data_IF_605269513331
#
_entry.id   IF_605269513331
#
_cell.length_a   1.000
_cell.length_b   1.000
_cell.length_c   1.000
_cell.angle_alpha   90.00
_cell.angle_beta   90.00
_cell.angle_gamma   90.00
#
_symmetry.space_group_name_H-M   'P 1'
#
loop_
_entity.id
_entity.type
_entity.pdbx_description
1 polymer ?
#
# COMPACT_ATOMS: atom_id res chain seq x y z
N UNK A 1 -3.59 -40.37 11.79
CA UNK A 1 -3.40 -40.44 13.23
C UNK A 1 -4.02 -38.98 13.67
N UNK A 2 -5.17 -38.72 13.56
CA UNK A 2 -5.43 -37.59 13.96
C UNK A 2 -4.73 -36.65 15.10
N UNK A 3 -4.35 -35.71 15.11
CA UNK A 3 -3.16 -35.12 16.10
C UNK A 3 -3.83 -33.70 16.29
N UNK A 4 -5.43 -34.02 16.40
CA UNK A 4 -6.23 -32.49 17.37
C UNK A 4 -6.04 -33.01 18.45
N UNK A 5 -4.54 -32.14 18.78
CA UNK A 5 -4.04 -31.62 20.12
C UNK A 5 -4.82 -30.65 20.56
N UNK A 6 -5.96 -31.25 21.86
CA UNK A 6 -6.37 -30.29 22.56
C UNK A 6 -6.06 -29.08 22.84
N UNK A 7 -6.28 -28.10 22.71
CA UNK A 7 -6.07 -26.60 23.09
C UNK A 7 -5.53 -27.20 25.04
N UNK A 8 -4.60 -27.08 25.83
CA UNK A 8 -4.60 -26.89 27.19
C UNK A 8 -5.35 -26.14 27.37
N UNK A 9 -5.65 -26.09 29.05
CA UNK A 9 -6.74 -25.43 29.63
C UNK A 9 -5.99 -23.85 30.11
N UNK A 10 -4.95 -23.75 30.00
CA UNK A 10 -4.07 -22.42 29.80
C UNK A 10 -4.75 -21.98 28.60
N UNK A 11 -4.59 -22.31 27.48
CA UNK A 11 -4.36 -21.95 26.20
C UNK A 11 -5.90 -21.45 26.10
N UNK A 12 -7.45 -22.39 26.48
CA UNK A 12 -8.56 -22.31 26.63
C UNK A 12 -8.90 -21.17 27.40
N UNK A 13 -8.39 -20.34 28.22
CA UNK A 13 -8.71 -19.42 29.08
C UNK A 13 -8.07 -17.85 28.75
N UNK A 14 -6.87 -18.24 27.87
CA UNK A 14 -6.42 -17.30 26.74
C UNK A 14 -7.61 -17.06 25.98
N UNK A 15 -7.84 -18.10 25.37
CA UNK A 15 -9.02 -17.81 23.79
C UNK A 15 -9.97 -17.46 24.63
N UNK A 16 -10.75 -17.67 25.79
CA UNK A 16 -11.77 -17.19 26.34
C UNK A 16 -11.37 -15.64 26.69
N UNK A 17 -10.40 -15.04 26.76
CA UNK A 17 -10.55 -13.66 27.29
C UNK A 17 -10.60 -12.61 26.07
N UNK A 18 -10.07 -13.73 24.74
CA UNK A 18 -9.39 -13.07 23.48
C UNK A 18 -11.39 -12.71 22.71
N UNK A 19 -12.25 -14.08 23.03
CA UNK A 19 -13.46 -14.29 22.52
C UNK A 19 -14.77 -13.18 22.85
N UNK A 20 -13.98 -12.49 24.38
CA UNK A 20 -14.68 -11.67 25.52
C UNK A 20 -14.32 -10.27 24.67
N UNK A 21 -13.29 -9.63 24.64
CA UNK A 21 -12.74 -9.06 23.38
C UNK A 21 -13.54 -8.70 22.48
N UNK A 22 -13.19 -9.78 21.92
CA UNK A 22 -14.06 -10.08 20.37
C UNK A 22 -15.61 -10.08 19.90
N UNK A 23 -16.24 -10.39 20.92
CA UNK A 23 -17.67 -10.25 21.41
C UNK A 23 -17.95 -8.73 21.29
N UNK A 24 -16.83 -8.23 22.31
CA UNK A 24 -17.25 -6.76 22.79
C UNK A 24 -17.25 -5.88 21.82
N UNK A 25 -16.53 -5.92 20.62
CA UNK A 25 -16.64 -5.59 19.13
C UNK A 25 -17.48 -5.66 17.96
N UNK A 26 -17.85 -7.24 18.44
CA UNK A 26 -19.17 -7.45 17.45
C UNK A 26 -20.65 -6.74 17.69
N UNK A 27 -20.70 -6.21 18.82
CA UNK A 27 -21.50 -5.68 19.27
C UNK A 27 -21.79 -4.70 19.32
N UNK A 28 -20.38 -3.68 19.18
CA UNK A 28 -20.14 -2.29 18.69
C UNK A 28 -20.57 -2.15 17.36
N UNK A 29 -19.83 -3.22 16.62
CA UNK A 29 -20.49 -3.31 14.97
C UNK A 29 -21.77 -3.32 14.35
N UNK A 30 -22.47 -4.03 15.03
CA UNK A 30 -23.86 -4.32 15.12
C UNK A 30 -24.83 -3.22 15.46
N UNK A 31 -24.98 -2.41 16.66
CA UNK A 31 -25.01 -1.54 16.90
C UNK A 31 -25.56 -0.12 15.41
N UNK A 32 -24.74 -0.60 14.77
CA UNK A 32 -24.31 0.76 13.43
C UNK A 32 -23.79 2.11 13.65
N UNK A 33 -23.42 1.96 15.15
CA UNK A 33 -22.49 3.24 15.78
C UNK A 33 -21.12 3.97 15.41
N UNK A 34 -20.86 2.56 14.30
CA UNK A 34 -19.25 2.75 13.93
C UNK A 34 -19.51 2.27 12.31
N UNK A 35 -19.06 3.28 11.75
CA UNK A 35 -18.76 2.64 10.18
C UNK A 35 -17.43 2.33 9.67
N UNK A 36 -16.61 1.18 9.88
CA UNK A 36 -15.63 1.20 9.55
C UNK A 36 -15.26 1.01 8.08
N UNK A 37 -14.22 0.91 7.66
CA UNK A 37 -14.00 0.55 6.09
C UNK A 37 -14.38 -1.02 5.95
N UNK A 38 -14.39 -1.09 4.57
CA UNK A 38 -14.57 -2.28 4.03
C UNK A 38 -13.40 -3.92 4.46
N UNK A 39 -12.29 -3.02 4.48
CA UNK A 39 -10.97 -3.82 4.42
C UNK A 39 -10.48 -4.23 5.79
N UNK A 40 -11.28 -3.26 6.37
CA UNK A 40 -10.83 -3.42 8.21
C UNK A 40 -11.49 -4.27 8.63
N UNK A 41 -13.41 -4.20 8.22
CA UNK A 41 -14.17 -4.74 8.71
C UNK A 41 -14.25 -6.19 8.18
N UNK A 42 -13.32 -6.62 7.32
CA UNK A 42 -12.87 -7.80 6.61
C UNK A 42 -11.90 -8.41 7.71
N UNK A 43 -11.26 -7.67 7.35
CA UNK A 43 -10.03 -8.53 8.59
C UNK A 43 -10.27 -8.91 9.76
N UNK A 44 -10.74 -8.16 10.23
CA UNK A 44 -11.32 -8.11 11.37
C UNK A 44 -12.50 -9.89 11.41
N UNK A 45 -13.22 -9.86 11.04
CA UNK A 45 -13.95 -10.59 10.03
C UNK A 45 -13.37 -12.11 10.20
N UNK A 46 -12.17 -11.57 9.66
CA UNK A 46 -11.42 -12.88 9.12
C UNK A 46 -10.47 -13.40 11.03
N UNK A 47 -10.07 -12.30 11.48
CA UNK A 47 -9.79 -12.32 12.76
C UNK A 47 -10.76 -13.59 13.81
N UNK A 48 -11.76 -13.03 13.85
CA UNK A 48 -13.19 -13.41 14.64
C UNK A 48 -13.39 -14.87 13.97
N UNK A 49 -13.16 -15.19 12.54
CA UNK A 49 -13.38 -16.41 12.40
C UNK A 49 -12.51 -17.69 12.90
N UNK A 50 -10.71 -17.03 12.68
CA UNK A 50 -9.78 -17.43 12.90
C UNK A 50 -9.76 -18.26 14.58
N UNK A 51 -10.44 -16.97 15.36
CA UNK A 51 -10.72 -17.55 16.49
C UNK A 51 -11.89 -18.25 17.45
N UNK A 52 -13.18 -18.31 16.75
CA UNK A 52 -13.96 -19.35 16.67
C UNK A 52 -13.69 -20.97 16.32
N UNK A 53 -12.88 -21.21 15.11
CA UNK A 53 -12.44 -22.09 14.88
C UNK A 53 -10.75 -22.10 14.91
N UNK A 54 -10.56 -22.11 15.99
CA UNK A 54 -8.64 -21.77 16.10
C UNK A 54 -8.01 -23.03 15.50
N UNK A 55 -7.77 -23.42 14.10
CA UNK A 55 -6.89 -24.21 13.29
C UNK A 55 -5.51 -24.14 13.74
N UNK A 56 -5.17 -23.68 13.84
CA UNK A 56 -3.75 -22.49 14.17
C UNK A 56 -3.16 -21.33 14.66
N UNK A 57 -2.77 -21.17 15.77
CA UNK A 57 -2.67 -19.96 16.67
C UNK A 57 -1.39 -18.91 16.00
N UNK A 58 -0.56 -19.50 14.59
CA UNK A 58 -0.09 -19.00 13.78
C UNK A 58 -0.61 -17.97 13.09
N UNK A 59 -2.08 -18.49 12.22
CA UNK A 59 -2.90 -17.76 11.95
C UNK A 59 -3.59 -17.11 12.42
N UNK A 60 -4.45 -17.35 13.88
CA UNK A 60 -4.21 -15.99 14.39
C UNK A 60 -3.40 -14.71 14.38
N UNK A 61 -2.29 -14.91 15.09
CA UNK A 61 -1.06 -14.33 14.91
C UNK A 61 -0.62 -13.22 13.55
N UNK A 62 -0.94 -14.03 12.17
CA UNK A 62 -0.91 -13.33 10.93
C UNK A 62 -1.93 -12.13 11.16
N UNK A 63 -3.40 -13.09 11.61
CA UNK A 63 -4.77 -12.10 11.32
C UNK A 63 -4.41 -10.81 12.34
N UNK A 64 -3.89 -10.89 13.10
CA UNK A 64 -3.64 -9.87 14.50
C UNK A 64 -2.57 -8.68 13.62
N UNK A 65 -1.27 -9.31 13.06
CA UNK A 65 -0.32 -8.36 12.29
C UNK A 65 -1.16 -7.83 11.11
N UNK A 66 -1.91 -8.35 9.93
CA UNK A 66 -2.90 -7.95 9.21
C UNK A 66 -4.04 -6.92 9.80
N UNK A 67 -4.79 -7.16 10.81
CA UNK A 67 -5.12 -6.23 11.10
C UNK A 67 -4.38 -4.55 11.82
N UNK A 68 -3.10 -5.08 12.26
CA UNK A 68 -2.74 -4.13 12.77
C UNK A 68 -1.78 -2.90 11.53
N UNK A 69 -1.49 -3.89 10.61
CA UNK A 69 -0.99 -3.29 9.45
C UNK A 69 -2.21 -2.70 8.87
N UNK A 70 -3.27 -2.68 8.64
CA UNK A 70 -4.57 -1.93 8.16
C UNK A 70 -5.04 -0.97 9.44
N UNK A 71 -4.54 -0.81 10.14
CA UNK A 71 -5.14 -0.19 10.99
C UNK A 71 -4.18 1.66 11.10
N UNK A 72 -2.60 0.75 11.23
CA UNK A 72 -1.32 1.47 10.46
C UNK A 72 -1.68 2.11 9.24
N UNK A 73 -2.27 1.83 8.38
CA UNK A 73 -2.88 2.13 7.11
C UNK A 73 -3.75 3.66 7.32
N UNK A 74 -4.94 3.02 8.13
CA UNK A 74 -5.91 3.77 7.85
C UNK A 74 -5.69 5.32 8.93
N UNK A 75 -4.82 4.83 10.22
CA UNK A 75 -4.45 6.24 10.46
C UNK A 75 -3.71 6.88 9.61
N UNK A 76 -2.73 6.85 9.31
CA UNK A 76 -2.13 7.27 8.89
C UNK A 76 -2.90 8.45 7.19
N UNK A 77 -3.77 7.69 6.70
CA UNK A 77 -4.35 8.32 6.09
C UNK A 77 -5.14 9.26 6.20
N UNK A 78 -6.01 9.08 7.36
CA UNK A 78 -6.78 9.62 8.32
C UNK A 78 -5.87 11.74 8.93
N UNK A 79 -4.68 11.33 8.69
CA UNK A 79 -3.98 12.49 9.48
C UNK A 79 -4.21 13.61 8.05
N UNK A 80 -4.92 13.23 6.45
CA UNK A 80 -4.60 14.13 5.79
C UNK A 80 -5.84 13.60 4.51
N UNK A 81 -6.58 14.85 4.75
CA UNK A 81 -7.88 14.68 3.03
C UNK A 81 -6.79 14.25 1.79
N UNK A 82 -8.09 13.67 0.88
CA UNK A 82 -7.74 13.01 0.22
C UNK A 82 -7.01 14.09 -1.04
N UNK A 83 -7.68 15.34 -1.17
CA UNK A 83 -7.40 15.89 -1.70
C UNK A 83 -5.83 16.55 -1.72
N UNK A 84 -5.46 17.00 -0.06
CA UNK A 84 -3.98 17.01 -0.17
C UNK A 84 -3.20 16.39 -0.22
N UNK A 85 -3.33 14.88 -0.15
CA UNK A 85 -2.31 13.41 -0.25
C UNK A 85 -2.26 13.44 -1.85
N UNK A 86 -3.52 13.90 -2.76
CA UNK A 86 -3.06 14.20 -4.38
C UNK A 86 -2.68 15.05 -4.68
N UNK A 87 -2.76 16.34 -4.32
CA UNK A 87 -1.62 17.13 -3.95
C UNK A 87 -0.19 17.22 -3.75
N UNK A 88 -0.08 16.56 -2.67
CA UNK A 88 1.34 16.22 -2.61
C UNK A 88 2.12 15.14 -3.38
N UNK A 89 1.51 14.19 -3.23
CA UNK A 89 2.06 13.22 -4.90
C UNK A 89 2.25 14.40 -5.95
N UNK A 90 1.43 15.26 -6.52
CA UNK A 90 1.94 16.08 -7.73
C UNK A 90 3.04 16.75 -7.07
N UNK A 91 3.19 17.21 -6.08
CA UNK A 91 3.80 18.47 -6.04
C UNK A 91 5.31 17.10 -5.89
N UNK A 92 5.32 16.31 -5.58
CA UNK A 92 6.72 15.17 -5.43
C UNK A 92 7.03 15.14 -6.47
N UNK A 93 6.32 14.19 -7.67
CA UNK A 93 6.39 14.15 -9.16
C UNK A 93 7.22 15.27 -9.67
N UNK A 94 6.61 16.50 -9.59
CA UNK A 94 6.38 17.95 -10.40
C UNK A 94 8.20 18.20 -9.37
N UNK A 95 8.45 18.04 -8.42
CA UNK A 95 10.18 18.50 -7.93
C UNK A 95 10.90 17.54 -8.52
N UNK A 96 10.40 16.62 -8.86
CA UNK A 96 11.32 15.62 -9.71
C UNK A 96 11.65 15.99 -11.31
N UNK A 97 10.89 16.89 -11.24
CA UNK A 97 10.55 17.66 -13.10
C UNK A 97 9.98 16.26 -14.28
N UNK A 98 9.02 15.66 -13.32
CA UNK A 98 7.75 14.61 -13.95
C UNK A 98 6.93 15.21 -14.14
N UNK A 99 5.56 14.33 -14.45
CA UNK A 99 3.95 14.58 -14.82
C UNK A 99 3.10 13.55 -14.87
N UNK A 100 2.38 13.48 -14.07
CA UNK A 100 1.13 13.12 -13.59
C UNK A 100 0.25 13.54 -13.98
N UNK A 101 -0.02 14.43 -14.12
CA UNK A 101 -1.32 15.54 -14.82
C UNK A 101 -2.01 15.94 -15.70
N UNK A 102 -1.58 15.06 -16.92
CA UNK A 102 -1.98 14.73 -18.02
C UNK A 102 -2.05 13.16 -18.91
N UNK A 103 -3.05 12.43 -17.69
CA UNK A 103 -3.24 10.91 -18.23
C UNK A 103 -3.11 10.58 -19.98
N UNK A 104 -4.01 11.31 -20.31
CA UNK A 104 -4.02 10.99 -22.30
C UNK A 104 -3.15 11.45 -22.97
N UNK A 105 -2.13 12.37 -22.42
CA UNK A 105 -1.07 12.87 -22.84
C UNK A 105 -0.14 11.73 -22.80
N UNK A 106 -0.04 11.45 -21.29
CA UNK A 106 0.75 10.29 -20.87
C UNK A 106 0.48 8.84 -21.78
N UNK A 107 -0.82 8.21 -22.10
CA UNK A 107 -1.16 7.28 -22.91
C UNK A 107 -0.74 7.84 -24.71
N UNK A 108 -0.58 8.79 -25.30
CA UNK A 108 -0.42 8.80 -26.55
C UNK A 108 0.95 9.16 -26.59
N UNK A 109 1.99 9.12 -25.33
CA UNK A 109 3.15 9.57 -25.63
C UNK A 109 3.93 8.19 -25.40
N UNK A 110 2.85 7.07 -24.25
CA UNK A 110 3.90 5.72 -24.67
C UNK A 110 3.50 5.10 -25.84
N UNK A 111 1.87 5.56 -26.82
CA UNK A 111 1.83 4.49 -27.77
C UNK A 111 2.47 4.90 -29.00
N UNK A 112 3.20 6.33 -28.65
CA UNK A 112 4.05 6.70 -29.87
C UNK A 112 5.50 6.31 -29.77
N UNK A 113 5.99 6.39 -28.94
CA UNK A 113 7.17 5.24 -28.09
C UNK A 113 7.03 4.58 -28.33
N UNK A 114 6.28 3.03 -28.11
CA UNK A 114 5.96 1.68 -28.83
C UNK A 114 5.95 1.58 -30.27
N UNK A 115 5.03 2.75 -30.66
CA UNK A 115 5.17 2.37 -32.35
C UNK A 115 6.72 2.71 -32.99
N UNK A 116 7.40 4.29 -32.71
CA UNK A 116 8.56 4.19 -32.87
C UNK A 116 9.50 3.48 -32.72
N UNK A 117 9.38 2.35 -31.20
CA UNK A 117 10.62 1.09 -31.12
C UNK A 117 10.25 -0.11 -32.08
N UNK A 118 8.85 0.08 -31.95
CA UNK A 118 8.69 -1.05 -33.06
C UNK A 118 9.15 -0.89 -34.52
N UNK A 119 8.90 0.38 -35.07
CA UNK A 119 9.19 0.59 -36.62
C UNK A 119 10.71 0.66 -36.74
N UNK A 120 11.83 1.09 -35.05
CA UNK A 120 13.10 0.64 -35.12
C UNK A 120 13.37 -0.46 -35.24
N UNK A 121 12.69 -1.89 -34.77
CA UNK A 121 13.49 -2.97 -34.54
C UNK A 121 13.72 -3.42 -36.21
N UNK A 122 14.16 -3.02 -37.08
CA UNK A 122 14.43 -3.40 -38.74
C UNK A 122 15.77 -2.65 -38.42
N UNK A 123 16.54 -1.73 -37.67
CA UNK A 123 17.58 -0.95 -37.82
C UNK A 123 18.52 -1.39 -36.46
N UNK A 124 19.82 -1.45 -36.86
CA UNK A 124 20.99 -2.40 -36.11
C UNK A 124 21.05 -1.21 -34.45
N UNK A 125 20.48 -0.35 -34.25
CA UNK A 125 20.63 0.67 -33.23
C UNK A 125 18.64 1.43 -33.04
N UNK A 126 18.41 1.18 -32.22
CA UNK A 126 17.33 1.68 -31.69
C UNK A 126 17.38 2.50 -31.01
N UNK A 127 18.93 3.12 -30.52
CA UNK A 127 18.79 4.20 -29.37
C UNK A 127 18.17 5.42 -29.87
N UNK A 128 17.71 6.42 -29.09
CA UNK A 128 17.58 7.58 -29.35
C UNK A 128 18.37 8.75 -28.31
N UNK A 129 18.64 9.49 -29.21
CA UNK A 129 19.17 11.04 -28.33
C UNK A 129 17.39 11.51 -27.80
N UNK A 130 17.72 11.96 -26.13
CA UNK A 130 16.16 12.86 -25.71
C UNK A 130 15.65 13.59 -26.29
N UNK A 131 16.20 14.73 -27.39
CA UNK A 131 16.30 16.02 -28.10
C UNK A 131 15.35 15.41 -29.37
N UNK A 132 15.69 14.46 -29.70
CA UNK A 132 15.30 13.86 -31.21
C UNK A 132 13.90 12.82 -30.92
N UNK A 133 13.93 12.36 -29.75
CA UNK A 133 12.58 11.64 -29.39
C UNK A 133 11.68 12.65 -28.75
N UNK A 134 11.78 13.82 -28.43
CA UNK A 134 11.04 14.56 -27.75
C UNK A 134 10.45 15.52 -29.60
N UNK A 135 11.12 15.94 -30.31
CA UNK A 135 10.93 16.15 -31.51
C UNK A 135 9.97 15.29 -32.62
N UNK A 136 10.61 14.01 -32.06
CA UNK A 136 9.22 13.03 -32.37
C UNK A 136 8.06 13.06 -32.23
N UNK A 137 7.78 12.99 -30.99
CA UNK A 137 7.01 12.73 -30.38
C UNK A 137 6.06 14.51 -30.79
N UNK A 138 6.89 15.04 -30.62
CA UNK A 138 5.95 16.89 -31.11
C UNK A 138 5.21 16.85 -32.08
N UNK A 139 6.32 16.40 -33.19
CA UNK A 139 5.27 16.02 -34.68
C UNK A 139 4.42 15.34 -34.71
N UNK A 140 4.53 14.42 -34.02
CA UNK A 140 3.54 13.34 -34.21
C UNK A 140 1.98 13.44 -32.97
N UNK A 141 2.12 14.41 -32.69
CA UNK A 141 1.04 14.86 -31.15
C UNK A 141 0.58 16.38 -32.02
N UNK A 142 1.33 16.89 -32.69
CA UNK A 142 0.65 18.11 -33.34
C UNK A 142 0.70 18.98 -32.41
N UNK A 143 -0.44 20.74 -32.97
CA UNK A 143 -0.20 21.69 -31.98
C UNK A 143 -1.07 21.49 -30.71
N UNK A 144 -1.79 20.44 -30.00
CA UNK A 144 -2.68 20.44 -29.00
C UNK A 144 -1.59 20.29 -27.83
N UNK A 145 -0.70 20.19 -28.03
CA UNK A 145 0.31 19.93 -26.76
C UNK A 145 1.14 20.98 -26.46
N UNK A 146 2.04 21.55 -25.71
CA UNK A 146 3.17 21.71 -25.42
C UNK A 146 4.65 21.23 -25.11
N UNK A 147 5.75 21.95 -25.86
CA UNK A 147 6.65 21.06 -25.85
C UNK A 147 7.00 20.84 -23.93
N UNK A 148 6.50 21.49 -23.28
CA UNK A 148 6.89 21.33 -21.92
C UNK A 148 6.53 20.15 -21.07
N UNK A 149 4.82 19.80 -21.76
CA UNK A 149 4.10 18.76 -20.70
C UNK A 149 4.49 17.60 -21.34
N UNK A 150 5.49 17.56 -22.66
CA UNK A 150 5.62 16.38 -24.14
C UNK A 150 7.50 15.80 -22.67
N UNK A 151 7.79 16.93 -22.47
CA UNK A 151 9.60 16.71 -21.81
C UNK A 151 8.89 16.53 -20.22
N UNK A 152 7.97 17.05 -19.55
CA UNK A 152 7.90 16.27 -18.31
C UNK A 152 7.20 14.74 -17.90
N UNK A 153 6.63 14.14 -19.16
CA UNK A 153 5.81 13.20 -19.41
C UNK A 153 7.35 12.03 -19.52
N UNK A 154 7.96 12.65 -20.70
CA UNK A 154 9.40 11.65 -21.04
C UNK A 154 10.11 11.44 -19.73
N UNK A 155 10.50 12.79 -18.98
CA UNK A 155 10.94 12.74 -17.81
C UNK A 155 10.65 11.60 -16.74
N UNK A 156 9.04 11.48 -16.88
CA UNK A 156 8.45 10.11 -15.82
C UNK A 156 9.04 9.28 -16.08
N UNK A 157 8.44 9.03 -17.26
CA UNK A 157 9.09 7.95 -18.05
C UNK A 157 10.32 7.19 -17.97
N UNK A 158 11.66 7.91 -18.20
CA UNK A 158 12.85 7.99 -18.13
C UNK A 158 12.96 8.01 -16.27
N UNK A 159 12.51 8.34 -15.43
CA UNK A 159 12.35 8.16 -13.58
C UNK A 159 11.85 7.09 -13.30
N UNK A 160 10.97 6.46 -14.03
CA UNK A 160 10.52 4.71 -13.48
C UNK A 160 10.99 3.94 -14.74
N UNK A 161 12.42 4.09 -14.67
CA UNK A 161 13.67 3.09 -15.55
C UNK A 161 12.79 2.24 -16.28
N UNK A 162 12.43 2.87 -17.32
CA UNK A 162 11.61 2.22 -18.33
C UNK A 162 12.82 2.40 -19.57
N UNK A 163 13.61 3.17 -19.93
CA UNK A 163 14.53 2.84 -20.41
C UNK A 163 15.71 2.65 -19.94
N UNK A 164 16.75 1.95 -20.97
CA UNK A 164 18.32 1.68 -21.33
C UNK A 164 18.98 2.79 -21.54
N UNK A 165 19.80 3.29 -20.49
CA UNK A 165 20.51 4.89 -20.54
C UNK A 165 22.12 4.54 -21.30
N UNK A 166 22.57 4.79 -22.45
CA UNK A 166 23.74 4.69 -22.67
C UNK A 166 24.48 5.93 -22.71
N UNK A 167 25.53 6.02 -21.48
CA UNK A 167 26.72 7.38 -21.49
C UNK A 167 27.30 7.00 -22.47
N UNK A 168 27.92 8.64 -23.33
CA UNK A 168 29.03 8.71 -24.16
C UNK A 168 29.93 9.78 -24.03
N UNK A 169 30.96 9.62 -23.96
CA UNK A 169 31.96 10.73 -23.64
C UNK A 169 32.02 11.74 -24.50
N UNK A 170 31.45 13.32 -23.98
CA UNK A 170 31.21 14.27 -24.86
C UNK A 170 29.70 14.64 -25.14
N UNK A 171 29.07 13.63 -25.47
CA UNK A 171 28.04 13.47 -26.17
C UNK A 171 26.39 13.29 -25.35
N UNK A 172 25.36 13.89 -25.70
CA UNK A 172 24.64 13.33 -24.96
C UNK A 172 24.29 11.70 -24.80
N UNK A 173 23.68 11.41 -23.76
CA UNK A 173 23.46 10.16 -23.60
C UNK A 173 21.88 9.76 -24.70
N UNK A 174 21.76 8.48 -25.25
CA UNK A 174 20.97 8.03 -25.68
C UNK A 174 20.49 6.57 -24.79
N UNK A 175 19.27 6.49 -25.19
CA UNK A 175 17.72 6.19 -24.41
C UNK A 175 17.24 5.12 -25.33
N UNK A 176 17.24 3.79 -24.96
CA UNK A 176 16.58 2.80 -25.86
C UNK A 176 15.54 2.08 -24.52
N UNK A 177 14.23 1.82 -25.02
CA UNK A 177 13.35 1.33 -24.23
C UNK A 177 13.54 -0.02 -23.90
N UNK A 178 13.33 -0.74 -22.63
CA UNK A 178 13.62 -1.70 -22.26
C UNK A 178 13.14 -3.04 -23.08
N UNK A 179 13.50 -3.96 -23.21
CA UNK A 179 13.15 -4.93 -24.58
C UNK A 179 11.43 -5.85 -23.50
N UNK A 180 11.49 -5.80 -22.28
CA UNK A 180 10.50 -5.92 -21.88
C UNK A 180 9.05 -5.48 -21.93
N UNK A 181 9.54 -4.10 -21.96
CA UNK A 181 8.51 -2.64 -22.29
C UNK A 181 7.99 -2.54 -22.87
N UNK A 182 8.14 -3.83 -24.50
CA UNK A 182 7.70 -2.79 -26.06
C UNK A 182 6.55 -3.33 -26.07
N UNK A 183 5.38 -3.09 -25.73
CA UNK A 183 4.10 -3.61 -25.04
C UNK A 183 3.63 -1.58 -24.42
N UNK A 184 2.39 -1.29 -24.62
CA UNK A 184 1.88 -0.23 -24.15
C UNK A 184 1.13 -0.20 -22.87
N UNK A 185 0.39 -1.60 -22.56
CA UNK A 185 0.01 -2.11 -21.49
C UNK A 185 1.15 -2.01 -20.22
N UNK A 186 2.74 -2.88 -20.80
CA UNK A 186 3.38 -3.30 -19.92
C UNK A 186 4.25 -1.92 -19.24
N UNK A 187 4.62 -1.17 -20.35
CA UNK A 187 5.08 0.29 -20.29
C UNK A 187 4.20 0.89 -19.36
N UNK A 188 2.89 1.16 -19.59
CA UNK A 188 1.76 1.98 -18.76
C UNK A 188 1.88 1.39 -17.25
N UNK A 189 2.44 -0.20 -17.13
CA UNK A 189 2.14 -1.37 -16.04
C UNK A 189 3.56 -0.78 -14.92
N UNK A 190 4.90 -0.43 -15.62
CA UNK A 190 5.75 -0.02 -14.97
C UNK A 190 5.86 1.46 -14.21
N UNK A 191 5.08 2.09 -15.16
CA UNK A 191 4.81 3.62 -14.34
C UNK A 191 4.01 3.77 -13.49
N UNK A 192 2.96 2.88 -13.83
CA UNK A 192 2.14 2.71 -12.30
C UNK A 192 2.80 2.43 -11.23
N UNK A 193 3.43 0.84 -11.33
CA UNK A 193 4.24 0.77 -10.03
C UNK A 193 5.30 1.61 -9.64
N UNK A 194 5.97 2.44 -10.66
CA UNK A 194 7.20 3.12 -10.00
C UNK A 194 6.67 4.28 -9.19
N UNK A 195 5.36 5.03 -10.16
CA UNK A 195 4.78 6.10 -9.04
C UNK A 195 4.31 5.97 -7.89
N UNK A 196 3.67 4.73 -7.68
CA UNK A 196 3.19 4.13 -6.82
C UNK A 196 4.37 3.71 -5.66
N UNK A 197 5.15 3.01 -5.79
CA UNK A 197 6.65 3.34 -4.92
C UNK A 197 7.26 4.69 -4.71
N UNK A 198 7.29 5.56 -5.75
CA UNK A 198 7.83 6.48 -5.17
C UNK A 198 7.25 7.67 -3.72
N UNK A 199 5.59 7.01 -4.46
CA UNK A 199 4.45 7.37 -3.13
C UNK A 199 4.60 7.10 -2.08
N UNK A 200 5.41 5.63 -1.83
CA UNK A 200 5.20 4.80 -0.97
C UNK A 200 6.68 5.55 0.27
N UNK A 201 7.53 5.75 -0.80
CA UNK A 201 9.14 6.25 -0.06
C UNK A 201 8.94 7.84 0.56
N UNK A 202 7.60 8.07 0.27
CA UNK A 202 7.44 9.34 0.88
C UNK A 202 6.40 9.51 1.87
N UNK A 203 6.07 8.52 2.03
CA UNK A 203 4.24 7.87 3.05
C UNK A 203 3.02 8.54 2.61
N UNK A 204 2.97 8.73 1.15
CA UNK A 204 2.16 9.25 0.55
C UNK A 204 1.17 8.08 0.48
N UNK A 205 0.14 7.53 0.80
CA UNK A 205 -0.74 6.65 0.60
C UNK A 205 -1.85 6.96 0.25
N UNK A 206 -2.17 6.50 -1.24
CA UNK A 206 -3.74 7.40 -1.88
C UNK A 206 -4.37 5.25 -1.79
N UNK A 207 -5.76 5.71 -1.95
CA UNK A 207 -6.70 4.50 -2.06
C UNK A 207 -6.54 4.26 -3.60
N UNK A 208 -6.89 2.96 -3.97
CA UNK A 208 -7.03 2.45 -5.93
C UNK A 208 -7.75 3.40 -6.43
N UNK A 209 -8.81 4.24 -5.75
CA UNK A 209 -9.80 4.98 -6.65
C UNK A 209 -9.05 6.59 -7.09
N UNK A 210 -8.90 6.97 -6.13
CA UNK A 210 -7.43 8.08 -6.54
C UNK A 210 -6.20 7.93 -7.31
N UNK A 211 -5.68 6.73 -7.30
CA UNK A 211 -4.79 6.01 -8.41
C UNK A 211 -5.27 5.86 -9.62
N UNK A 212 -6.21 5.83 -9.70
CA UNK A 212 -7.27 5.17 -11.29
C UNK A 212 -7.29 6.70 -11.34
N UNK A 213 -8.05 7.77 -10.82
CA UNK A 213 -8.45 8.89 -11.39
C UNK A 213 -6.90 9.78 -11.92
N UNK A 214 -5.53 9.68 -10.80
CA UNK A 214 -4.68 10.94 -11.23
C UNK A 214 -4.18 9.72 -12.35
N UNK A 215 -3.70 8.71 -12.42
CA UNK A 215 -2.90 8.50 -13.10
C UNK A 215 -3.78 8.22 -15.07
N UNK A 216 -4.37 7.67 -14.53
CA UNK A 216 -5.87 7.20 -15.96
C UNK A 216 -6.87 8.10 -16.31
N UNK A 217 -7.06 9.56 -15.36
CA UNK A 217 -8.17 10.36 -15.64
C UNK A 217 -9.45 10.03 -15.27
N UNK A 218 -9.48 9.03 -15.24
CA UNK A 218 -11.27 8.31 -14.73
C UNK A 218 -10.81 7.02 -13.45
N UNK A 219 -11.54 6.80 -12.73
CA UNK A 219 -12.04 5.75 -11.50
C UNK A 219 -12.81 4.57 -12.19
N UNK A 220 -12.78 4.12 -13.07
CA UNK A 220 -13.53 2.45 -13.77
C UNK A 220 -13.16 1.95 -13.31
N UNK A 221 -13.99 1.15 -13.34
CA UNK A 221 -13.74 -0.20 -12.17
C UNK A 221 -12.41 -0.82 -12.56
N UNK A 222 -12.28 -1.13 -14.08
CA UNK A 222 -11.63 -1.96 -14.72
C UNK A 222 -10.15 -1.08 -13.83
N UNK A 223 -9.43 0.30 -13.95
CA UNK A 223 -8.74 0.98 -13.31
C UNK A 223 -8.56 0.93 -11.66
N UNK A 224 -9.14 0.91 -11.20
CA UNK A 224 -9.22 0.85 -9.50
C UNK A 224 -9.12 -0.57 -9.37
N UNK A 225 -9.40 -1.93 -9.98
CA UNK A 225 -9.17 -3.10 -9.90
C UNK A 225 -7.43 -3.39 -10.19
N UNK A 226 -7.00 -2.68 -10.92
CA UNK A 226 -5.83 -2.74 -12.09
C UNK A 226 -4.85 -1.61 -10.64
N UNK A 227 -5.03 -1.01 -10.67
CA UNK A 227 -4.20 -0.41 -9.08
C UNK A 227 -4.46 -0.78 -7.87
N UNK A 228 -5.54 -1.22 -7.39
CA UNK A 228 -5.60 -2.53 -5.68
C UNK A 228 -5.09 -3.69 -6.34
N UNK A 229 -4.71 -4.34 -7.36
CA UNK A 229 -3.93 -5.59 -7.81
C UNK A 229 -2.35 -4.89 -7.60
N UNK A 230 -1.76 -3.47 -7.99
CA UNK A 230 -0.70 -3.26 -7.86
C UNK A 230 -0.11 -3.09 -6.80
N UNK A 231 -0.76 -2.54 -5.44
CA UNK A 231 -1.15 -1.88 -3.96
C UNK A 231 -1.23 -3.37 -3.17
N UNK A 232 -1.51 -4.17 -4.18
CA UNK A 232 -1.59 -5.31 -3.25
C UNK A 232 -0.29 -6.10 -3.67
N UNK A 233 0.57 -6.20 -4.46
CA UNK A 233 1.52 -6.88 -4.75
C UNK A 233 3.11 -6.55 -4.19
N UNK A 234 2.57 -4.76 -4.00
CA UNK A 234 3.67 -3.97 -3.48
C UNK A 234 3.52 -3.95 -2.24
N UNK A 235 2.64 -4.83 -1.34
CA UNK A 235 2.51 -4.02 0.25
C UNK A 235 4.00 -4.66 0.71
N UNK A 236 4.32 -3.56 1.21
CA UNK A 236 5.03 -3.28 2.37
C UNK A 236 4.90 -2.97 3.58
N UNK A 237 5.76 -3.73 4.76
CA UNK A 237 5.11 -3.04 5.96
C UNK A 237 4.67 -1.85 6.38
N UNK A 238 3.88 -1.38 7.10
CA UNK A 238 3.94 0.01 7.62
C UNK A 238 4.26 -0.02 8.63
N UNK A 239 5.44 0.73 9.35
CA UNK A 239 5.57 1.09 10.35
C UNK A 239 5.14 1.98 11.27
N UNK A 240 4.80 1.86 12.08
CA UNK A 240 4.47 2.59 13.50
C UNK A 240 5.48 4.69 13.27
N UNK A 241 6.44 4.45 12.51
CA UNK A 241 7.43 5.55 12.71
C UNK A 241 6.96 6.58 11.20
N UNK A 242 6.23 6.09 10.53
CA UNK A 242 5.64 6.84 9.03
C UNK A 242 3.98 7.02 9.69
N UNK A 243 3.87 6.79 10.95
CA UNK A 243 2.12 7.38 11.59
C UNK A 243 3.24 8.15 12.00
N UNK A 244 3.94 8.73 12.95
CA UNK A 244 4.58 9.41 13.31
C UNK A 244 5.13 10.68 12.23
N UNK A 245 5.70 10.40 11.47
CA UNK A 245 6.26 11.90 10.16
C UNK A 245 4.77 11.95 9.71
N UNK A 246 3.69 11.54 9.60
CA UNK A 246 2.39 12.11 9.33
C UNK A 246 1.49 13.09 10.45
N UNK A 247 1.79 12.59 11.40
CA UNK A 247 0.88 13.17 13.36
C UNK A 247 1.90 14.74 12.81
N UNK A 248 3.48 14.27 12.99
CA UNK A 248 4.37 15.77 12.98
C UNK A 248 4.26 16.82 11.61
N UNK A 249 3.94 16.48 10.38
CA UNK A 249 3.21 16.96 9.21
C UNK A 249 1.71 17.54 9.69
N UNK A 250 1.11 16.48 9.81
CA UNK A 250 -0.23 17.21 10.32
C UNK A 250 -0.75 17.88 11.36
N UNK A 251 0.06 17.91 12.41
CA UNK A 251 0.18 19.05 13.86
C UNK A 251 -1.12 17.98 14.15
N UNK A 252 -1.26 16.64 14.49
CA UNK A 252 -1.59 15.56 15.19
C UNK A 252 -3.28 15.89 15.43
N UNK A 253 -4.12 15.72 14.21
CA UNK A 253 -5.22 15.92 14.24
C UNK A 253 -6.36 15.27 14.83
N UNK A 254 -5.59 14.19 14.82
CA UNK A 254 -6.33 13.08 15.49
C UNK A 254 -5.88 12.76 17.51
N UNK A 255 -4.99 14.00 17.71
CA UNK A 255 -4.99 13.69 18.88
C UNK A 255 -3.90 11.87 19.37
N UNK A 256 -3.49 11.23 18.28
CA UNK A 256 -2.72 10.44 18.32
C UNK A 256 -1.32 9.97 19.30
N UNK A 257 -0.77 11.12 19.29
CA UNK A 257 0.69 11.29 20.29
C UNK A 257 0.39 10.50 21.73
N UNK A 258 -0.80 10.59 22.58
CA UNK A 258 -0.29 9.74 23.68
C UNK A 258 -0.82 8.21 23.38
N UNK A 259 -0.77 7.97 22.14
CA UNK A 259 -1.35 6.33 21.87
C UNK A 259 0.16 5.56 21.35
N UNK A 260 0.73 6.69 21.00
CA UNK A 260 1.86 6.32 19.78
C UNK A 260 3.26 5.15 20.99
N UNK A 261 3.28 5.01 22.12
CA UNK A 261 3.88 4.16 22.87
C UNK A 261 3.20 2.63 22.87
N UNK A 262 2.09 2.88 23.21
CA UNK A 262 1.51 1.42 22.44
C UNK A 262 1.25 0.80 21.19
N UNK A 263 1.62 1.96 20.19
CA UNK A 263 1.79 1.37 18.82
C UNK A 263 2.75 0.81 19.06
N UNK A 264 3.61 1.45 19.61
CA UNK A 264 5.12 0.67 19.31
C UNK A 264 5.50 -0.58 20.01
N UNK A 265 4.97 -0.47 21.04
CA UNK A 265 4.58 -2.04 22.01
C UNK A 265 4.06 -2.72 20.99
N UNK A 266 2.35 -2.88 20.60
CA UNK A 266 2.48 -3.88 19.73
C UNK A 266 3.32 -3.96 18.37
N UNK A 267 3.81 -3.05 18.01
CA UNK A 267 4.80 -3.50 16.85
C UNK A 267 5.93 -4.18 16.88
N UNK A 268 6.00 -4.14 18.06
CA UNK A 268 7.46 -4.63 18.89
C UNK A 268 7.16 -6.06 18.97
N UNK A 269 5.78 -6.09 19.55
CA UNK A 269 5.45 -8.18 20.13
C UNK A 269 5.29 -8.52 18.85
N UNK A 270 4.80 -8.03 17.87
CA UNK A 270 4.68 -8.58 16.56
C UNK A 270 6.18 -8.71 15.89
N UNK A 271 7.24 -7.95 15.54
CA UNK A 271 8.32 -8.37 15.35
C UNK A 271 9.16 -9.65 16.44
N UNK A 272 9.20 -9.53 17.86
CA UNK A 272 9.18 -10.04 18.29
C UNK A 272 8.87 -12.21 17.95
N UNK A 273 7.42 -11.72 17.59
CA UNK A 273 6.48 -12.83 17.44
C UNK A 273 7.18 -13.67 16.26
N UNK A 274 8.62 -13.17 15.41
CA UNK A 274 8.90 -13.50 14.28
C UNK A 274 7.39 -13.67 13.34
N UNK A 275 6.78 -12.55 13.37
CA UNK A 275 5.55 -12.65 12.50
C UNK A 275 5.64 -11.36 11.37
N UNK A 276 5.48 -11.97 10.26
CA UNK A 276 5.38 -11.22 8.66
C UNK A 276 4.94 -9.95 9.19
N UNK A 277 5.23 -8.78 9.15
CA UNK A 277 4.57 -7.49 9.23
C UNK A 277 3.57 -7.72 7.22
N UNK A 278 4.04 -8.37 6.43
CA UNK A 278 3.72 -8.34 5.26
C UNK A 278 2.12 -8.69 5.16
N UNK A 279 1.48 -7.68 4.48
CA UNK A 279 -0.29 -7.92 4.29
C UNK A 279 -0.17 -9.52 3.47
N UNK A 280 0.68 -9.85 3.00
CA UNK A 280 0.41 -11.41 2.37
C UNK A 280 0.40 -13.05 3.50
N UNK A 281 -0.94 -13.47 3.26
CA UNK A 281 -0.46 -14.69 3.87
C UNK A 281 0.57 -15.71 3.76
N UNK A 282 1.00 -16.07 4.96
CA UNK A 282 2.45 -16.67 4.81
C UNK A 282 2.00 -18.13 4.22
N UNK A 283 2.92 -18.74 3.41
CA UNK A 283 2.63 -19.90 2.77
C UNK A 283 2.79 -21.11 4.00
N UNK A 284 2.59 -22.17 4.49
CA UNK A 284 2.20 -23.25 5.07
C UNK A 284 3.61 -23.45 5.92
N UNK A 285 4.21 -23.53 6.87
CA UNK A 285 5.27 -24.04 7.69
C UNK A 285 5.96 -25.57 7.38
N UNK A 286 6.93 -25.53 7.19
CA UNK A 286 7.44 -27.34 6.59
C UNK A 286 7.20 -27.76 8.78
N UNK A 287 7.28 -29.02 8.51
CA UNK A 287 6.87 -29.74 10.07
C UNK A 287 8.43 -30.29 10.38
N UNK A 288 8.76 -29.61 11.18
CA UNK A 288 10.01 -30.21 12.15
C UNK A 288 9.38 -30.56 13.50
N UNK A 289 9.92 -31.52 14.39
CA UNK A 289 9.27 -31.50 15.54
C UNK A 289 10.43 -31.39 16.66
N UNK A 290 10.00 -30.39 17.95
CA UNK A 290 10.70 -30.50 18.88
C UNK A 290 9.29 -30.11 20.30
N UNK A 291 9.91 -31.39 21.53
CA UNK A 291 8.58 -31.13 22.59
C UNK A 291 9.18 -30.44 23.61
N UNK A 292 8.04 -29.94 24.13
CA UNK A 292 8.63 -29.73 25.79
C UNK A 292 8.81 -28.60 26.00
N UNK A 293 9.90 -27.52 25.58
CA UNK A 293 10.27 -26.00 25.67
C UNK A 293 9.19 -25.13 25.41
N UNK A 294 8.31 -25.55 23.94
CA UNK A 294 7.05 -25.08 22.84
C UNK A 294 5.76 -24.47 23.59
N UNK A 295 5.59 -25.39 25.25
CA UNK A 295 4.59 -25.12 25.60
C UNK A 295 4.53 -23.61 26.39
N UNK A 296 5.51 -23.82 27.18
CA UNK A 296 5.45 -21.90 28.05
C UNK A 296 5.57 -20.89 27.04
N UNK A 297 6.44 -21.10 25.95
CA UNK A 297 6.63 -20.29 24.63
C UNK A 297 5.62 -19.61 24.11
N UNK A 298 4.97 -20.80 23.70
CA UNK A 298 3.52 -20.68 23.08
C UNK A 298 2.61 -19.99 24.51
N UNK A 299 2.16 -20.13 25.27
CA UNK A 299 1.56 -19.51 26.61
C UNK A 299 1.78 -18.62 26.74
N UNK A 300 3.05 -17.77 26.70
CA UNK A 300 3.69 -16.63 26.28
C UNK A 300 3.42 -15.45 25.38
N UNK A 301 3.22 -16.18 24.10
CA UNK A 301 3.20 -15.84 22.44
C UNK A 301 1.17 -15.46 22.83
N UNK A 302 0.73 -16.25 23.26
CA UNK A 302 -0.34 -16.66 23.19
C UNK A 302 -1.33 -14.80 24.10
N UNK A 303 -0.56 -14.99 25.15
CA UNK A 303 -0.88 -13.71 26.43
C UNK A 303 -0.43 -12.43 25.61
N UNK A 304 0.16 -12.38 24.93
CA UNK A 304 1.25 -11.56 24.32
C UNK A 304 0.60 -10.94 22.98
N UNK A 305 -0.21 -12.02 22.80
CA UNK A 305 -1.46 -11.57 20.93
C UNK A 305 -2.55 -11.11 21.95
N UNK A 306 -2.77 -11.45 23.34
CA UNK A 306 -4.33 -10.93 24.42
C UNK A 306 -3.69 -9.37 24.03
N UNK A 307 -2.66 -9.14 24.80
CA UNK A 307 -2.17 -7.84 25.11
C UNK A 307 -2.06 -7.07 23.91
N UNK A 308 -1.85 -7.13 22.31
CA UNK A 308 -1.75 -6.74 21.52
C UNK A 308 -3.33 -6.62 21.79
N UNK A 309 -3.99 -7.54 21.23
CA UNK A 309 -5.38 -7.65 20.77
C UNK A 309 -6.37 -6.43 21.53
N UNK A 310 -5.80 -6.72 22.88
CA UNK A 310 -6.80 -5.45 24.17
C UNK A 310 -5.90 -3.88 23.65
N UNK A 311 -4.51 -3.72 23.37
CA UNK A 311 -4.18 -2.26 23.05
C UNK A 311 -4.99 -2.13 21.66
N UNK A 312 -4.60 -2.52 20.50
CA UNK A 312 -5.34 -2.68 19.49
C UNK A 312 -6.98 -2.23 19.63
N UNK A 313 -7.59 -2.73 19.87
CA UNK A 313 -9.30 -2.71 20.18
C UNK A 313 -9.91 -1.72 21.74
N UNK A 314 -8.65 -1.36 22.70
CA UNK A 314 -8.86 -0.17 23.25
C UNK A 314 -9.48 0.12 22.37
N UNK A 315 -10.98 1.39 22.65
CA UNK A 315 -12.22 1.66 21.91
C UNK A 315 -11.78 2.98 21.65
N UNK A 316 -10.32 3.17 22.23
CA UNK A 316 -9.99 4.81 21.32
C UNK A 316 -9.31 5.09 20.26
N UNK A 317 -8.46 3.96 19.75
CA UNK A 317 -8.07 3.94 18.51
C UNK A 317 -9.10 4.15 17.45
N UNK A 318 -10.42 3.15 16.96
CA UNK A 318 -11.07 3.31 16.18
C UNK A 318 -12.28 4.60 16.51
N UNK A 319 -12.70 4.72 17.91
CA UNK A 319 -13.16 6.01 18.55
C UNK A 319 -12.61 7.55 17.18
N UNK A 320 -11.48 7.18 17.24
CA UNK A 320 -10.36 8.47 16.76
C UNK A 320 -10.62 8.26 14.95
N UNK A 321 -10.89 7.08 14.09
CA UNK A 321 -10.86 6.52 13.01
C UNK A 321 -12.16 7.33 12.57
N UNK A 322 -13.35 6.62 13.88
CA UNK A 322 -14.82 7.71 13.92
C UNK A 322 -15.23 8.90 13.69
N UNK A 323 -14.17 9.91 14.74
CA UNK A 323 -13.93 11.04 14.19
C UNK A 323 -13.62 11.77 13.09
N UNK A 324 -12.22 11.26 12.25
CA UNK A 324 -11.67 11.35 11.17
C UNK A 324 -13.22 11.07 10.03
N UNK A 325 -13.97 10.05 10.28
CA UNK A 325 -15.17 10.03 9.23
C UNK A 325 -16.16 10.99 9.27
N UNK A 326 -16.75 11.05 10.17
CA UNK A 326 -17.77 12.23 11.36
C UNK A 326 -17.29 13.44 10.27
N UNK A 327 -16.00 14.04 10.47
CA UNK A 327 -15.71 15.00 9.99
C UNK A 327 -15.28 15.37 8.46
N UNK A 328 -15.14 14.10 7.45
CA UNK A 328 -15.85 14.13 6.31
C UNK A 328 -17.17 14.43 5.82
N UNK A 329 -17.84 13.84 6.55
CA UNK A 329 -19.23 13.67 6.26
C UNK A 329 -19.61 14.73 6.85
N UNK A 330 -19.34 16.08 6.79
CA UNK A 330 -20.04 17.18 7.82
C UNK A 330 -19.06 18.09 6.62
N UNK A 331 -19.25 17.83 5.86
CA UNK A 331 -18.95 19.02 4.53
C UNK A 331 -20.35 19.36 3.96
N UNK A 332 -20.72 21.01 4.69
CA UNK A 332 -22.18 21.52 3.90
C UNK A 332 -21.91 21.19 2.31
N UNK A 333 -22.50 20.72 1.70
CA UNK A 333 -22.70 20.24 0.34
C UNK A 333 -23.09 22.36 -0.62
#
# INVERSE_FOLDING_TARGET
MNVTKSLDDADKRIFGNIEVVLKSFASLLEEQTVHLSPQLSRRLTQLLTSFANPSNVYEIFNRISSLFQRLLLELIQAQFSTKQREQDLIRLVENKGCSIKYPELTDRVIELLIRLYKAAVQYSDTSLERRNLIKYIMKELGPNYKQRQVERVIQTIYRCSCFHVTQRDGHPSRLKLKENLCDASELRHQLDVELINMAKAESIRLCPESWAYLLHGRSTPENISRMQSILDKQTTSIEVGELEVAIQKSGDRLCLFPFMNDLHYVQNLIIELGLSLSMKPPDPPAMGSVGHDIQNEHCDNLQKAVEIMEKLLDLKYLFVVRQHRSRLTNIPT
#
